data_IF_130925198108
#
_entry.id   IF_130925198108
#
_cell.length_a   1.000
_cell.length_b   1.000
_cell.length_c   1.000
_cell.angle_alpha   90.00
_cell.angle_beta   90.00
_cell.angle_gamma   90.00
#
_symmetry.space_group_name_H-M   'P 1'
#
loop_
_entity.id
_entity.type
_entity.pdbx_description
1 polymer ?
#
# COMPACT_ATOMS: atom_id res chain seq x y z
N UNK A 1 6.44 -11.46 27.29
CA UNK A 1 7.49 -11.90 25.99
C UNK A 1 8.51 -10.06 26.41
N UNK A 2 9.43 -10.21 26.18
CA UNK A 2 10.34 -8.43 26.10
C UNK A 2 11.18 -8.56 25.05
N UNK A 3 11.23 -7.53 23.96
CA UNK A 3 11.83 -7.18 23.06
C UNK A 3 13.36 -6.81 23.49
N UNK A 4 14.59 -7.60 22.79
CA UNK A 4 16.07 -7.27 22.76
C UNK A 4 15.77 -6.17 21.69
N UNK A 5 17.41 -5.49 22.45
CA UNK A 5 17.82 -4.42 21.47
C UNK A 5 18.09 -4.88 19.91
N UNK A 6 19.00 -6.21 19.80
CA UNK A 6 18.82 -7.10 18.57
C UNK A 6 17.74 -7.56 18.17
N UNK A 7 16.70 -7.57 18.76
CA UNK A 7 15.47 -8.85 18.03
C UNK A 7 14.89 -6.90 17.62
N UNK A 8 15.01 -6.11 17.85
CA UNK A 8 14.45 -4.44 17.86
C UNK A 8 15.12 -3.71 16.32
N UNK A 9 16.57 -4.22 16.47
CA UNK A 9 17.19 -3.91 15.04
C UNK A 9 16.79 -4.91 13.67
N UNK A 10 16.71 -6.32 14.16
CA UNK A 10 16.10 -6.84 12.88
C UNK A 10 14.48 -6.52 12.78
N UNK A 11 13.75 -5.87 13.33
CA UNK A 11 12.55 -5.53 12.91
C UNK A 11 12.48 -4.33 11.95
N UNK A 12 13.79 -3.01 12.95
CA UNK A 12 13.68 -2.03 12.12
C UNK A 12 14.29 -1.88 10.71
N UNK A 13 15.12 -3.11 10.76
CA UNK A 13 15.91 -3.49 9.30
C UNK A 13 14.49 -4.17 7.68
N UNK A 14 14.01 -4.69 8.88
CA UNK A 14 12.74 -5.38 7.58
C UNK A 14 11.97 -4.45 7.35
N UNK A 15 11.63 -3.40 8.48
CA UNK A 15 10.66 -2.25 8.30
C UNK A 15 11.07 -1.18 7.18
N UNK A 16 12.60 -1.36 6.96
CA UNK A 16 13.26 -0.37 5.64
C UNK A 16 12.95 -1.09 4.30
N UNK A 17 13.64 -2.82 4.53
CA UNK A 17 13.26 -3.55 3.30
C UNK A 17 11.77 -3.61 2.72
N UNK A 18 11.13 -3.25 3.75
CA UNK A 18 9.36 -3.37 2.94
C UNK A 18 8.63 -2.03 2.90
N UNK A 19 9.70 -0.81 2.61
CA UNK A 19 9.15 0.59 2.65
C UNK A 19 9.25 0.76 0.99
N UNK A 20 8.22 1.84 0.68
CA UNK A 20 8.22 2.13 -0.39
C UNK A 20 8.99 3.54 -0.80
N UNK A 21 9.80 3.62 -1.75
CA UNK A 21 10.23 2.86 -2.82
C UNK A 21 11.44 2.03 -2.10
N UNK A 22 11.34 0.93 -1.46
CA UNK A 22 12.17 -0.13 -0.47
C UNK A 22 12.92 -0.35 -1.21
N UNK A 23 14.13 -0.82 -0.16
CA UNK A 23 15.53 -1.41 -0.31
C UNK A 23 15.69 -2.95 -0.98
N UNK A 24 14.42 -3.74 -0.96
CA UNK A 24 13.62 -4.92 -1.64
C UNK A 24 12.40 -4.86 -2.89
N UNK A 25 12.62 -3.41 -3.27
CA UNK A 25 12.01 -2.62 -4.11
C UNK A 25 10.50 -2.90 -3.67
N UNK A 26 9.89 -2.82 -4.90
CA UNK A 26 8.30 -2.53 -5.06
C UNK A 26 7.40 -3.96 -4.98
N UNK A 27 8.10 -5.12 -5.56
CA UNK A 27 7.54 -6.72 -5.41
C UNK A 27 7.95 -7.15 -4.01
N UNK A 28 9.34 -7.51 -3.76
CA UNK A 28 9.51 -8.14 -2.41
C UNK A 28 9.56 -7.18 -1.10
N UNK A 29 9.80 -5.77 -1.60
CA UNK A 29 9.61 -4.83 0.24
C UNK A 29 8.38 -4.56 0.22
N UNK A 30 7.05 -3.99 -0.55
CA UNK A 30 5.95 -3.55 -0.27
C UNK A 30 4.89 -4.26 -0.84
N UNK A 31 5.19 -5.23 -1.45
CA UNK A 31 4.09 -6.40 -2.25
C UNK A 31 4.04 -7.28 -0.93
N UNK A 32 5.06 -7.76 -0.68
CA UNK A 32 5.35 -8.77 -0.36
C UNK A 32 5.40 -8.90 1.78
N UNK A 33 7.11 -7.99 1.80
CA UNK A 33 7.61 -8.47 3.09
C UNK A 33 6.37 -7.03 4.20
N UNK A 34 6.11 -5.65 3.30
CA UNK A 34 5.36 -4.72 4.01
C UNK A 34 3.61 -5.49 4.07
N UNK A 35 3.21 -6.70 3.67
CA UNK A 35 2.19 -7.19 4.19
C UNK A 35 1.99 -7.73 5.38
N UNK A 36 0.93 -7.39 6.27
CA UNK A 36 1.08 -7.60 7.70
C UNK A 36 1.21 -9.35 7.63
N UNK A 37 0.44 -10.44 6.82
CA UNK A 37 0.48 -11.56 6.82
C UNK A 37 1.91 -11.82 6.74
N UNK A 38 2.93 -11.84 5.85
CA UNK A 38 4.12 -11.87 6.05
C UNK A 38 4.90 -11.46 6.63
N UNK A 39 4.60 -10.19 7.27
CA UNK A 39 5.09 -9.21 8.43
C UNK A 39 5.12 -10.04 9.74
N UNK A 40 3.87 -10.54 10.03
CA UNK A 40 3.38 -11.54 11.24
C UNK A 40 4.73 -12.63 11.08
N UNK A 41 4.20 -13.64 9.74
CA UNK A 41 5.41 -14.67 9.84
C UNK A 41 7.38 -14.34 10.39
N UNK A 42 7.25 -13.02 9.66
CA UNK A 42 8.89 -12.68 10.18
C UNK A 42 9.24 -11.76 11.46
N UNK A 43 7.96 -11.81 12.16
CA UNK A 43 8.12 -10.95 13.62
C UNK A 43 7.84 -12.09 14.43
N UNK A 44 7.12 -13.31 14.39
CA UNK A 44 6.90 -14.72 15.00
C UNK A 44 8.70 -15.09 14.78
N UNK A 45 8.87 -15.37 13.65
CA UNK A 45 10.53 -15.82 13.49
C UNK A 45 11.91 -14.85 14.44
N UNK A 46 11.48 -13.72 14.45
CA UNK A 46 12.35 -12.61 15.00
C UNK A 46 11.97 -12.99 16.84
N UNK A 47 11.00 -12.84 17.02
CA UNK A 47 10.51 -12.77 18.05
C UNK A 47 10.13 -14.10 19.04
N UNK A 48 10.10 -15.32 18.31
CA UNK A 48 10.46 -16.82 18.87
C UNK A 48 9.08 -17.18 19.08
N UNK A 49 7.90 -16.84 18.23
CA UNK A 49 6.54 -17.35 18.50
C UNK A 49 5.80 -16.88 17.34
N UNK A 50 5.88 -18.07 16.35
CA UNK A 50 5.60 -18.25 14.89
C UNK A 50 4.11 -17.87 14.66
N UNK A 51 3.23 -18.75 15.91
CA UNK A 51 2.19 -19.03 15.87
C UNK A 51 1.46 -17.44 16.41
N UNK A 52 1.79 -17.04 16.85
CA UNK A 52 1.28 -15.52 17.68
C UNK A 52 1.35 -14.44 16.52
N UNK A 53 2.31 -14.39 16.12
CA UNK A 53 3.01 -13.63 15.01
C UNK A 53 2.12 -13.91 13.54
N UNK A 54 1.49 -14.89 12.95
CA UNK A 54 0.94 -15.55 11.82
C UNK A 54 -0.60 -14.81 12.31
N UNK A 55 -1.10 -15.15 13.60
CA UNK A 55 -2.32 -14.86 13.93
C UNK A 55 -3.04 -13.08 13.99
N UNK A 56 -1.67 -12.73 14.75
CA UNK A 56 -1.41 -10.89 14.31
C UNK A 56 -1.23 -10.25 13.05
N UNK A 57 -0.74 -11.36 12.31
CA UNK A 57 -0.72 -11.00 11.10
C UNK A 57 -1.88 -11.44 10.06
N UNK A 58 -2.63 -12.47 10.20
CA UNK A 58 -3.65 -12.11 9.73
C UNK A 58 -4.81 -11.39 10.23
N UNK A 59 -4.89 -10.74 11.73
CA UNK A 59 -5.86 -9.93 12.31
C UNK A 59 -5.57 -8.86 11.33
N UNK A 60 -4.67 -8.31 11.34
CA UNK A 60 -4.58 -7.15 10.97
C UNK A 60 -4.22 -7.25 9.55
N UNK A 61 -3.96 -7.92 8.50
CA UNK A 61 -4.06 -8.10 6.88
C UNK A 61 -5.45 -8.00 7.18
N UNK A 62 -6.20 -8.52 7.70
CA UNK A 62 -8.28 -8.23 6.99
C UNK A 62 -8.51 -6.63 7.56
N UNK A 63 -8.08 -6.19 8.58
CA UNK A 63 -8.02 -4.69 8.65
C UNK A 63 -7.58 -4.03 7.33
N UNK A 64 -6.72 -4.39 6.51
CA UNK A 64 -6.04 -3.43 5.32
C UNK A 64 -6.26 -4.16 4.37
N UNK A 65 -7.04 -5.54 3.78
CA UNK A 65 -6.88 -6.33 2.85
C UNK A 65 -7.38 -5.74 1.72
N UNK A 66 -8.25 -4.56 1.44
CA UNK A 66 -8.40 -3.42 0.81
C UNK A 66 -7.71 -1.99 0.41
N UNK A 67 -6.81 -2.12 1.56
CA UNK A 67 -5.62 -0.45 1.52
C UNK A 67 -4.70 -1.19 -0.11
N UNK A 68 -5.75 0.23 -0.58
CA UNK A 68 -4.84 0.91 -1.91
C UNK A 68 -4.21 2.22 -1.72
N UNK A 69 -3.38 2.65 -2.28
CA UNK A 69 -2.36 3.84 -2.25
C UNK A 69 -2.37 4.59 -3.29
N UNK A 70 -3.66 4.90 -4.37
CA UNK A 70 -4.57 5.99 -5.07
C UNK A 70 -3.04 7.37 -5.19
N UNK A 71 -2.55 7.56 -6.24
CA UNK A 71 -1.75 8.87 -6.06
C UNK A 71 -0.56 8.78 -5.06
N UNK A 72 -0.21 8.00 -4.30
CA UNK A 72 0.13 7.90 -3.33
C UNK A 72 0.18 8.37 -1.94
N UNK A 73 -1.30 8.36 -1.96
CA UNK A 73 -1.83 8.68 -0.76
C UNK A 73 -1.78 7.45 0.12
N UNK A 74 -1.00 7.07 1.59
CA UNK A 74 -1.42 6.33 2.55
C UNK A 74 -1.93 6.75 3.22
N UNK A 75 -3.49 6.13 3.54
CA UNK A 75 -3.88 6.48 4.93
C UNK A 75 -4.09 5.81 5.96
N UNK A 76 -3.23 4.93 5.71
CA UNK A 76 -2.24 3.59 7.07
C UNK A 76 -1.37 3.34 6.08
N UNK A 77 -0.24 3.64 7.23
CA UNK A 77 1.49 2.68 6.62
C UNK A 77 1.37 1.62 7.14
N UNK A 78 1.32 0.33 6.16
CA UNK A 78 0.79 -0.90 6.19
C UNK A 78 2.46 -1.86 6.79
N UNK A 79 3.64 -0.97 6.72
CA UNK A 79 5.05 -1.22 6.98
C UNK A 79 5.08 -0.96 8.55
N UNK A 80 4.00 -0.18 8.99
CA UNK A 80 4.65 0.62 10.08
C UNK A 80 3.69 -0.60 11.30
N UNK A 81 2.06 -0.88 10.45
CA UNK A 81 1.62 -2.50 10.84
C UNK A 81 2.05 -3.18 11.47
N UNK A 82 3.09 -3.78 10.30
CA UNK A 82 3.22 -5.32 10.02
C UNK A 82 4.70 -5.62 11.16
N UNK A 83 5.92 -4.26 10.78
CA UNK A 83 6.60 -4.31 11.65
C UNK A 83 7.02 -3.56 13.29
N UNK A 84 6.15 -3.04 13.63
CA UNK A 84 5.66 -2.03 15.29
C UNK A 84 4.81 -2.75 15.55
N UNK A 85 3.32 -2.60 14.80
CA UNK A 85 2.04 -2.90 15.74
C UNK A 85 2.03 -4.35 15.76
N UNK A 86 2.40 -5.54 14.98
CA UNK A 86 2.24 -7.00 15.37
C UNK A 86 3.73 -7.26 16.46
N UNK A 87 4.90 -6.81 16.60
CA UNK A 87 5.60 -7.10 17.65
C UNK A 87 4.98 -6.60 18.65
N UNK A 88 3.94 -5.36 19.36
CA UNK A 88 3.63 -4.63 20.20
C UNK A 88 2.63 -5.82 20.31
N UNK A 89 1.85 -6.08 19.48
CA UNK A 89 0.14 -7.10 19.58
C UNK A 89 0.90 -8.38 20.58
N UNK A 90 1.89 -8.84 19.82
CA UNK A 90 2.48 -9.98 20.52
C UNK A 90 3.20 -9.78 21.83
N UNK A 91 3.17 -9.02 22.12
CA UNK A 91 4.37 -8.59 23.09
C UNK A 91 3.14 -8.27 24.64
N UNK A 92 2.06 -7.74 23.89
CA UNK A 92 0.70 -7.32 24.68
C UNK A 92 -0.23 -8.58 25.05
N UNK A 93 0.05 -9.61 23.62
CA UNK A 93 -1.03 -10.89 24.17
C UNK A 93 -0.07 -11.74 25.09
N UNK A 94 0.91 -11.82 25.37
CA UNK A 94 1.79 -12.51 26.05
C UNK A 94 1.27 -11.95 27.26
N UNK A 95 1.69 -10.32 27.76
CA UNK A 95 2.14 -9.85 28.75
C UNK A 95 0.11 -10.22 29.30
N UNK A 96 -0.74 -10.49 28.93
CA UNK A 96 -2.16 -10.47 29.18
C UNK A 96 -2.42 -11.97 29.32
N UNK A 97 -1.80 -12.73 28.71
CA UNK A 97 -1.64 -14.46 29.28
C UNK A 97 -3.05 -14.72 28.53
N UNK A 98 -3.14 -14.26 27.19
CA UNK A 98 -4.15 -14.53 25.94
C UNK A 98 -3.99 -15.14 25.48
N UNK A 99 -5.09 -16.15 25.08
CA UNK A 99 -4.21 -17.62 24.11
C UNK A 99 -4.96 -17.09 22.64
N UNK A 100 -3.59 -16.99 21.79
CA UNK A 100 -3.02 -16.46 20.65
C UNK A 100 -4.46 -16.70 19.68
N UNK A 101 -5.52 -17.54 19.96
CA UNK A 101 -6.43 -17.99 18.73
C UNK A 101 -7.94 -17.27 19.72
N UNK A 102 -7.62 -16.65 20.47
CA UNK A 102 -8.53 -15.98 21.08
C UNK A 102 -9.12 -15.01 19.96
N UNK A 103 -10.15 -14.19 20.36
CA UNK A 103 -11.30 -13.59 19.98
C UNK A 103 -10.44 -11.92 20.41
N UNK A 104 -10.61 -12.04 21.56
CA UNK A 104 -9.45 -10.69 22.71
C UNK A 104 -7.94 -10.41 21.85
N UNK A 105 -7.39 -11.44 21.76
CA UNK A 105 -5.80 -11.48 20.89
C UNK A 105 -6.10 -10.82 19.67
N UNK A 106 -7.04 -11.29 18.94
CA UNK A 106 -7.33 -10.50 17.26
C UNK A 106 -8.05 -9.23 17.54
N UNK A 107 -8.49 -9.06 18.49
CA UNK A 107 -8.82 -7.62 18.86
C UNK A 107 -7.85 -6.59 19.31
N UNK A 108 -7.09 -7.41 20.12
CA UNK A 108 -5.88 -5.93 20.76
C UNK A 108 -4.80 -6.00 19.65
N UNK A 109 -4.67 -7.24 18.38
CA UNK A 109 -3.88 -6.77 17.22
C UNK A 109 -4.52 -5.80 16.51
N UNK A 110 -5.62 -5.92 15.84
CA UNK A 110 -6.45 -5.13 15.41
C UNK A 110 -6.18 -3.32 16.11
N UNK A 111 -6.53 -3.28 17.15
CA UNK A 111 -6.22 -1.86 17.62
C UNK A 111 -5.16 -1.41 17.66
N UNK A 112 -3.99 -2.54 17.83
CA UNK A 112 -2.54 -1.72 18.15
C UNK A 112 -2.25 -1.74 16.46
N UNK A 113 -2.51 -2.73 15.70
CA UNK A 113 -2.53 -2.28 14.32
C UNK A 113 -3.06 -0.64 13.54
N UNK A 114 -4.39 -0.45 14.38
CA UNK A 114 -4.78 0.84 14.00
C UNK A 114 -3.92 2.37 14.85
N UNK A 115 -3.79 1.84 16.13
CA UNK A 115 -2.65 2.95 16.55
C UNK A 115 -1.57 3.30 15.82
N UNK A 116 -0.94 2.13 15.32
CA UNK A 116 0.03 2.45 14.50
C UNK A 116 0.35 2.49 13.26
N UNK A 117 -0.67 2.45 12.74
CA UNK A 117 -0.96 2.66 11.18
C UNK A 117 -0.69 4.22 11.12
N UNK A 118 -1.58 5.34 11.83
CA UNK A 118 -1.98 6.51 11.89
C UNK A 118 -0.50 6.89 12.11
N UNK A 119 0.23 6.70 13.32
CA UNK A 119 1.73 7.06 12.77
C UNK A 119 2.86 7.07 12.19
N UNK A 120 2.45 5.30 11.19
CA UNK A 120 3.22 5.09 10.20
C UNK A 120 3.25 6.11 8.95
N UNK A 121 2.19 6.78 8.64
CA UNK A 121 1.94 7.42 8.05
C UNK A 121 2.30 8.66 8.52
N UNK A 122 2.52 8.94 9.19
CA UNK A 122 3.62 10.34 9.71
C UNK A 122 5.00 10.20 9.12
N UNK A 123 5.58 8.67 8.97
CA UNK A 123 6.97 8.50 9.17
C UNK A 123 6.93 8.39 7.45
N UNK A 124 5.91 7.49 6.96
CA UNK A 124 5.61 7.17 5.38
C UNK A 124 5.76 8.79 4.95
N UNK A 125 5.15 9.88 5.36
CA UNK A 125 5.09 11.06 4.35
C UNK A 125 6.52 11.72 4.94
N UNK A 126 7.14 11.82 5.87
CA UNK A 126 8.61 12.22 6.56
C UNK A 126 9.82 11.55 5.58
N UNK A 127 9.65 10.03 4.96
CA UNK A 127 10.28 9.46 4.12
C UNK A 127 10.01 10.34 2.77
N UNK A 128 8.33 10.05 2.75
CA UNK A 128 8.58 11.07 0.94
C UNK A 128 9.05 12.11 0.80
N UNK A 129 8.81 12.93 2.11
CA UNK A 129 9.39 14.75 1.72
C UNK A 129 10.76 14.62 1.98
N UNK A 130 11.48 13.56 2.75
CA UNK A 130 13.21 13.75 2.17
C UNK A 130 13.57 13.07 1.41
N UNK A 131 13.11 12.05 0.78
CA UNK A 131 12.89 11.83 -0.84
C UNK A 131 13.15 12.78 -2.05
N UNK A 132 12.43 14.35 -1.66
CA UNK A 132 11.97 14.81 -2.86
C UNK A 132 13.76 15.91 -2.82
N UNK A 133 14.14 15.83 -1.60
CA UNK A 133 15.70 16.58 -1.62
C UNK A 133 16.21 15.58 -2.10
N UNK A 134 16.09 14.41 -2.25
CA UNK A 134 17.02 13.52 -3.27
C UNK A 134 17.13 13.07 -4.66
N UNK A 135 15.74 13.66 -5.40
CA UNK A 135 15.10 13.70 -6.53
C UNK A 135 15.76 14.97 -7.03
N UNK A 136 16.29 16.33 -6.08
CA UNK A 136 16.04 17.62 -7.01
C UNK A 136 17.53 17.28 -7.32
N UNK A 137 18.32 16.27 -6.42
CA UNK A 137 20.20 16.26 -7.00
C UNK A 137 19.96 15.16 -8.46
N UNK A 138 18.93 14.53 -8.29
CA UNK A 138 18.90 13.70 -9.60
C UNK A 138 18.26 14.62 -10.66
N UNK A 139 17.61 15.77 -10.52
CA UNK A 139 17.22 16.25 -11.30
C UNK A 139 18.51 17.49 -12.25
N UNK A 140 18.99 17.88 -11.26
CA UNK A 140 20.45 18.21 -11.80
C UNK A 140 21.52 17.69 -12.35
N UNK A 141 21.70 16.35 -12.19
CA UNK A 141 22.31 15.64 -12.46
C UNK A 141 21.99 15.38 -13.83
N UNK A 142 20.43 15.16 -14.49
CA UNK A 142 20.18 14.88 -15.67
C UNK A 142 20.44 16.22 -16.52
N UNK A 143 20.16 17.02 -15.80
CA UNK A 143 20.70 18.35 -16.72
C UNK A 143 22.10 18.51 -17.24
N UNK A 144 22.78 17.94 -16.28
CA UNK A 144 24.51 18.02 -16.38
C UNK A 144 25.01 16.80 -17.12
N UNK A 145 23.66 15.66 -17.80
CA UNK A 145 24.37 14.68 -18.34
C UNK A 145 25.01 13.35 -17.43
N UNK A 146 24.94 13.49 -15.83
CA UNK A 146 25.75 12.85 -15.31
C UNK A 146 24.55 11.82 -14.86
N UNK A 147 24.38 10.21 -15.87
CA UNK A 147 23.59 9.28 -15.60
C UNK A 147 24.08 8.75 -14.63
N UNK A 148 25.12 8.30 -14.31
CA UNK A 148 25.88 7.24 -13.33
C UNK A 148 25.35 7.87 -12.03
N UNK A 149 24.94 9.29 -11.48
CA UNK A 149 24.73 10.11 -10.39
C UNK A 149 23.43 9.27 -9.90
N UNK A 150 22.47 9.11 -11.03
CA UNK A 150 21.09 8.40 -10.70
C UNK A 150 21.03 6.97 -9.93
N UNK A 151 22.28 6.15 -9.64
CA UNK A 151 21.99 5.09 -9.36
C UNK A 151 22.19 5.29 -7.43
N UNK A 152 22.69 6.72 -7.09
CA UNK A 152 23.21 6.94 -5.89
C UNK A 152 21.78 7.51 -5.67
N UNK A 153 21.04 8.78 -6.53
CA UNK A 153 19.73 9.09 -5.96
C UNK A 153 18.72 7.87 -6.05
N UNK A 154 18.47 6.79 -6.67
CA UNK A 154 17.30 5.71 -6.45
C UNK A 154 17.86 4.56 -5.63
N UNK A 155 18.90 4.25 -5.19
CA UNK A 155 19.50 3.59 -4.42
C UNK A 155 20.02 3.87 -3.06
N UNK A 156 20.94 4.44 -3.16
CA UNK A 156 22.00 4.44 -1.90
C UNK A 156 21.18 5.75 -0.71
N UNK A 157 20.90 7.15 -1.43
CA UNK A 157 20.21 8.36 -0.72
C UNK A 157 18.66 7.92 0.02
N UNK A 158 18.08 7.19 -0.53
CA UNK A 158 16.74 6.75 -0.18
C UNK A 158 16.93 5.99 1.22
N UNK A 159 17.84 5.25 1.32
CA UNK A 159 18.16 4.30 2.86
C UNK A 159 18.96 5.38 3.72
N UNK A 160 19.00 6.74 3.74
CA UNK A 160 19.24 7.40 4.76
C UNK A 160 17.55 7.86 4.87
N UNK A 161 16.94 7.98 4.05
CA UNK A 161 15.50 8.51 4.66
C UNK A 161 15.12 7.49 5.73
N UNK A 162 15.12 6.04 4.73
CA UNK A 162 14.35 4.57 5.87
C UNK A 162 14.86 4.58 7.10
N UNK A 163 16.48 4.53 7.25
CA UNK A 163 17.05 4.89 8.11
C UNK A 163 16.08 6.00 9.34
N UNK A 164 16.54 7.00 8.78
CA UNK A 164 15.41 8.29 9.47
C UNK A 164 14.21 7.88 10.28
N UNK A 165 13.08 7.62 9.41
CA UNK A 165 12.31 7.69 9.16
C UNK A 165 11.37 6.33 9.45
N UNK A 166 12.45 4.93 9.40
CA UNK A 166 11.50 3.63 9.53
C UNK A 166 12.30 2.96 10.53
N UNK A 167 13.82 2.82 10.39
CA UNK A 167 14.93 2.02 11.25
C UNK A 167 14.53 2.26 12.72
N UNK A 168 14.82 4.30 13.08
CA UNK A 168 15.08 4.64 14.04
C UNK A 168 13.61 4.47 15.24
N UNK A 169 12.33 4.57 14.47
CA UNK A 169 11.10 4.82 14.74
C UNK A 169 11.07 3.27 15.33
N UNK A 170 11.25 2.51 14.06
CA UNK A 170 10.82 0.66 14.75
C UNK A 170 11.68 0.48 16.18
N UNK A 171 13.07 0.93 15.67
CA UNK A 171 13.75 0.07 17.07
C UNK A 171 13.43 0.66 18.40
N UNK A 172 13.09 2.30 18.60
CA UNK A 172 12.43 2.09 19.79
C UNK A 172 11.18 2.00 20.17
N UNK A 173 10.52 2.39 19.08
CA UNK A 173 8.87 1.75 19.23
C UNK A 173 8.94 0.23 19.54
N UNK A 174 9.56 -0.69 19.17
CA UNK A 174 9.44 -1.87 19.52
C UNK A 174 10.46 -2.28 20.95
N UNK A 175 11.18 -1.50 21.12
CA UNK A 175 12.16 -1.79 21.99
C UNK A 175 11.12 -1.02 23.41
N UNK A 176 10.63 0.22 23.50
CA UNK A 176 10.10 1.01 24.82
C UNK A 176 8.37 0.60 24.82
N UNK A 177 8.09 -0.10 23.73
CA UNK A 177 6.75 -0.53 23.79
C UNK A 177 5.83 0.42 23.66
N UNK A 178 4.31 0.20 23.38
CA UNK A 178 2.86 0.81 23.54
C UNK A 178 3.30 2.18 24.04
N UNK A 179 3.94 2.63 25.29
CA UNK A 179 4.04 3.57 26.02
C UNK A 179 5.02 4.81 25.26
N UNK A 180 6.28 4.29 24.26
CA UNK A 180 6.88 5.10 23.06
C UNK A 180 5.83 5.81 22.12
N UNK A 181 5.24 4.88 21.38
CA UNK A 181 3.72 4.46 20.49
C UNK A 181 2.78 6.03 20.90
N UNK A 182 2.06 5.91 22.10
CA UNK A 182 1.58 7.12 22.66
C UNK A 182 2.43 8.20 23.07
N UNK A 183 3.76 8.08 23.26
CA UNK A 183 4.77 9.27 23.68
C UNK A 183 4.55 9.92 22.13
N UNK A 184 4.95 9.32 21.14
CA UNK A 184 4.95 9.74 19.88
C UNK A 184 3.65 10.44 19.14
N UNK A 185 2.86 9.76 19.33
CA UNK A 185 1.29 10.62 19.29
C UNK A 185 1.27 11.74 19.77
N UNK A 186 1.75 11.38 21.16
CA UNK A 186 1.16 12.79 22.26
C UNK A 186 2.13 13.91 21.60
N UNK A 187 3.46 14.06 21.02
CA UNK A 187 4.62 14.48 20.84
C UNK A 187 4.04 15.49 19.22
N UNK A 188 3.43 14.23 18.38
CA UNK A 188 3.24 14.56 17.48
C UNK A 188 1.47 14.81 17.41
N UNK A 189 0.63 15.70 18.47
CA UNK A 189 -0.53 16.13 17.97
C UNK A 189 -0.95 16.17 16.81
N UNK A 190 -2.09 14.98 16.35
CA UNK A 190 -2.20 14.82 15.47
C UNK A 190 -3.37 15.83 14.99
N UNK A 191 -4.12 16.39 16.19
CA UNK A 191 -5.19 17.45 15.45
C UNK A 191 -4.37 18.79 15.57
N UNK A 192 -3.13 18.54 15.49
CA UNK A 192 -1.96 20.63 15.29
C UNK A 192 -1.80 20.67 13.69
N UNK A 193 -1.49 21.74 13.94
CA UNK A 193 -1.31 22.26 12.43
C UNK A 193 -0.86 21.98 11.44
N UNK A 194 0.15 21.59 11.75
CA UNK A 194 1.11 20.20 10.63
C UNK A 194 0.62 18.97 10.21
N UNK A 195 -0.36 18.56 11.31
CA UNK A 195 -0.24 17.12 10.89
C UNK A 195 -1.75 17.32 9.92
N UNK A 196 -3.03 18.07 10.59
CA UNK A 196 -3.92 18.68 9.62
C UNK A 196 -3.56 19.01 8.36
N UNK A 197 -2.92 20.17 8.22
CA UNK A 197 -2.31 20.57 6.62
C UNK A 197 -1.67 19.12 5.75
N UNK A 198 -0.54 18.34 6.77
CA UNK A 198 -0.16 16.85 5.88
C UNK A 198 -1.34 16.32 5.53
N UNK A 199 -2.21 15.77 6.36
CA UNK A 199 -3.44 15.11 6.47
C UNK A 199 -4.47 15.25 4.98
N UNK A 200 -4.44 16.78 5.32
CA UNK A 200 -5.77 17.81 4.49
C UNK A 200 -5.21 17.59 3.30
N UNK A 201 -3.60 17.71 2.94
CA UNK A 201 -2.87 17.86 1.73
C UNK A 201 -2.87 16.31 0.78
N UNK A 202 -2.59 15.42 1.82
CA UNK A 202 -2.29 14.37 1.18
C UNK A 202 -3.76 13.63 1.24
N UNK A 203 -4.87 13.77 1.62
CA UNK A 203 -6.22 13.63 1.31
C UNK A 203 -6.79 13.77 -0.37
N UNK A 204 -5.87 15.11 -0.99
CA UNK A 204 -6.06 15.39 -2.38
C UNK A 204 -5.15 14.63 -3.34
N UNK A 205 -3.92 14.18 -2.86
CA UNK A 205 -3.49 13.10 -3.70
C UNK A 205 -4.39 11.52 -4.68
N UNK A 206 -5.37 10.97 -3.90
CA UNK A 206 -5.78 10.24 -4.41
C UNK A 206 -6.51 10.70 -5.93
N UNK A 207 -7.14 11.97 -5.29
CA UNK A 207 -7.66 12.28 -6.55
C UNK A 207 -7.06 12.55 -7.93
N UNK A 208 -5.53 13.10 -7.58
CA UNK A 208 -4.74 13.42 -8.54
C UNK A 208 -4.48 11.85 -9.15
N UNK A 209 -4.47 10.74 -8.41
CA UNK A 209 -3.77 9.92 -9.03
C UNK A 209 -5.11 9.17 -9.82
N UNK A 210 -6.37 9.12 -9.58
CA UNK A 210 -7.38 8.56 -10.53
C UNK A 210 -7.32 9.44 -11.48
N UNK A 211 -7.05 10.96 -11.40
CA UNK A 211 -7.17 11.41 -12.76
C UNK A 211 -5.91 11.22 -13.58
N UNK A 212 -4.75 11.05 -13.23
CA UNK A 212 -3.70 10.53 -14.40
C UNK A 212 -3.89 9.17 -14.75
N UNK A 213 -4.58 7.96 -13.86
CA UNK A 213 -5.21 6.65 -14.20
C UNK A 213 -6.34 7.15 -15.65
N UNK A 214 -7.38 7.75 -15.28
CA UNK A 214 -8.51 8.56 -16.32
C UNK A 214 -7.97 8.63 -16.97
N UNK A 215 -6.64 9.93 -17.22
CA UNK A 215 -5.96 10.19 -18.36
C UNK A 215 -5.25 9.54 -19.45
N UNK A 216 -4.69 8.21 -18.82
CA UNK A 216 -4.16 7.20 -19.32
C UNK A 216 -5.41 5.67 -20.34
N UNK A 217 -6.61 5.50 -19.57
CA UNK A 217 -7.50 5.20 -19.86
C UNK A 217 -8.44 5.73 -21.11
N UNK A 218 -9.25 6.63 -20.87
CA UNK A 218 -9.91 7.60 -21.63
C UNK A 218 -9.17 7.92 -22.82
N UNK A 219 -9.69 7.40 -24.05
CA UNK A 219 -9.58 7.76 -25.19
C UNK A 219 -10.74 8.91 -25.77
N UNK A 220 -11.55 8.61 -25.32
CA UNK A 220 -12.95 9.55 -25.72
C UNK A 220 -14.01 9.92 -24.59
N UNK A 221 -14.50 10.67 -24.82
CA UNK A 221 -15.31 11.21 -23.70
C UNK A 221 -16.46 10.66 -23.28
N UNK A 222 -17.16 9.61 -24.25
CA UNK A 222 -17.57 8.13 -23.54
C UNK A 222 -17.44 7.11 -22.89
N UNK A 223 -15.90 7.43 -22.70
CA UNK A 223 -15.13 6.41 -21.52
C UNK A 223 -15.28 6.73 -20.35
N UNK A 224 -15.78 8.47 -20.12
CA UNK A 224 -15.95 8.43 -18.61
C UNK A 224 -17.22 7.80 -18.73
N UNK A 225 -17.81 7.28 -19.45
CA UNK A 225 -19.60 6.63 -18.96
C UNK A 225 -19.75 5.66 -18.15
N UNK A 226 -18.93 4.81 -17.69
CA UNK A 226 -18.73 3.37 -17.42
C UNK A 226 -18.22 3.66 -15.88
N UNK A 227 -17.11 4.96 -16.04
CA UNK A 227 -16.45 5.60 -14.33
C UNK A 227 -17.47 6.16 -14.13
N UNK A 228 -18.27 7.15 -14.34
CA UNK A 228 -19.57 7.80 -13.56
C UNK A 228 -20.45 6.90 -12.97
N UNK A 229 -21.20 5.89 -14.01
CA UNK A 229 -21.93 4.94 -13.43
C UNK A 229 -21.05 3.97 -12.09
N UNK A 230 -20.07 3.43 -12.42
CA UNK A 230 -19.45 2.61 -11.60
C UNK A 230 -19.24 3.45 -10.04
N UNK A 231 -18.76 4.88 -10.30
CA UNK A 231 -18.48 5.29 -9.37
C UNK A 231 -19.81 5.73 -8.24
N UNK A 232 -21.13 6.26 -9.37
CA UNK A 232 -22.09 6.34 -8.69
C UNK A 232 -22.78 5.43 -7.80
N UNK A 233 -22.75 3.98 -8.41
CA UNK A 233 -23.08 2.70 -7.75
C UNK A 233 -22.55 2.24 -6.48
N UNK A 234 -21.15 2.49 -6.50
CA UNK A 234 -20.71 2.25 -5.51
C UNK A 234 -21.02 3.01 -4.06
N UNK A 235 -20.86 4.56 -4.22
CA UNK A 235 -21.46 5.39 -3.48
C UNK A 235 -22.62 5.03 -2.99
N UNK A 236 -23.65 4.79 -4.05
CA UNK A 236 -24.82 4.87 -3.45
C UNK A 236 -25.02 3.11 -2.65
N UNK A 237 -24.51 2.38 -2.98
CA UNK A 237 -24.69 0.95 -2.22
C UNK A 237 -23.94 0.62 -1.10
N UNK A 238 -22.56 1.57 -1.27
CA UNK A 238 -22.19 0.97 -0.08
C UNK A 238 -21.09 0.52 -0.45
N UNK A 239 -20.70 -0.08 -1.89
CA UNK A 239 -19.89 -1.52 -1.99
C UNK A 239 -18.48 -0.79 -1.45
N UNK A 240 -17.49 -1.89 -1.11
CA UNK A 240 -16.05 -2.39 -0.58
C UNK A 240 -15.49 -2.33 -1.87
N UNK A 241 -14.06 -1.80 -1.88
CA UNK A 241 -13.67 -2.00 -2.88
C UNK A 241 -13.33 -3.37 -3.52
N UNK A 242 -13.32 -4.33 -2.83
CA UNK A 242 -12.98 -6.22 -2.87
C UNK A 242 -14.62 -6.31 -3.75
N UNK A 243 -15.88 -5.90 -3.50
CA UNK A 243 -16.96 -5.52 -4.18
C UNK A 243 -17.01 -5.03 -5.88
N UNK A 244 -16.97 -4.19 -5.77
CA UNK A 244 -16.39 -3.21 -6.71
C UNK A 244 -15.31 -3.67 -7.87
N UNK A 245 -14.00 -4.50 -7.43
CA UNK A 245 -13.46 -5.67 -8.57
C UNK A 245 -14.19 -6.18 -8.87
N UNK A 246 -14.82 -7.27 -7.97
CA UNK A 246 -15.95 -7.87 -8.85
C UNK A 246 -16.74 -8.03 -9.70
N UNK A 247 -17.41 -6.77 -9.50
CA UNK A 247 -18.45 -6.09 -10.18
C UNK A 247 -18.16 -6.09 -11.54
N UNK A 248 -16.77 -4.71 -11.07
CA UNK A 248 -16.05 -4.05 -12.38
C UNK A 248 -15.69 -5.54 -13.41
N UNK A 249 -15.12 -6.92 -12.87
CA UNK A 249 -14.99 -7.46 -13.48
C UNK A 249 -15.71 -8.11 -14.44
N UNK A 250 -17.40 -8.68 -13.94
CA UNK A 250 -17.64 -8.89 -14.67
C UNK A 250 -18.33 -8.10 -16.00
N UNK A 251 -18.96 -6.73 -15.32
CA UNK A 251 -18.91 -6.26 -16.85
C UNK A 251 -17.74 -5.58 -17.67
N UNK A 252 -16.13 -6.03 -17.13
CA UNK A 252 -15.28 -5.81 -18.00
C UNK A 252 -15.17 -7.12 -19.11
N UNK A 253 -15.71 -8.25 -18.69
CA UNK A 253 -15.54 -9.28 -19.65
C UNK A 253 -16.77 -9.43 -20.27
N UNK A 254 -17.77 -8.68 -19.76
CA UNK A 254 -19.28 -8.51 -20.67
C UNK A 254 -18.80 -7.57 -21.91
N UNK A 255 -18.08 -6.50 -21.78
CA UNK A 255 -17.49 -5.16 -22.96
C UNK A 255 -16.57 -6.06 -23.95
N UNK A 256 -15.67 -7.21 -23.12
CA UNK A 256 -14.86 -7.58 -24.03
C UNK A 256 -15.42 -8.37 -24.95
N UNK A 257 -16.09 -9.63 -24.48
CA UNK A 257 -17.03 -10.62 -25.20
C UNK A 257 -17.71 -9.42 -26.47
N UNK A 258 -18.89 -8.38 -25.98
CA UNK A 258 -19.27 -8.17 -26.65
C UNK A 258 -18.64 -7.84 -27.92
N UNK A 259 -17.11 -6.57 -27.72
CA UNK A 259 -15.85 -5.81 -28.37
C UNK A 259 -15.70 -7.31 -29.48
N UNK A 260 -15.33 -8.39 -29.26
CA UNK A 260 -14.82 -9.56 -30.09
C UNK A 260 -16.19 -10.01 -30.82
N UNK A 261 -17.26 -9.90 -30.31
CA UNK A 261 -18.67 -10.34 -31.20
C UNK A 261 -18.73 -9.57 -31.95
N UNK A 262 -18.66 -8.86 -32.09
CA UNK A 262 -18.77 -7.19 -32.86
C UNK A 262 -17.42 -7.53 -34.16
N UNK A 263 -16.35 -7.61 -33.77
CA UNK A 263 -14.99 -8.10 -34.43
C UNK A 263 -15.41 -9.40 -35.35
N UNK A 264 -15.69 -10.55 -34.91
CA UNK A 264 -16.32 -11.82 -35.65
C UNK A 264 -17.06 -11.25 -36.64
N UNK A 265 -18.07 -10.64 -36.24
CA UNK A 265 -19.01 -10.24 -37.14
C UNK A 265 -18.99 -9.71 -38.09
N UNK A 266 -18.14 -8.66 -37.81
CA UNK A 266 -17.22 -7.34 -39.28
C UNK A 266 -16.59 -8.09 -40.18
N UNK A 267 -15.99 -9.05 -39.64
CA UNK A 267 -14.59 -10.16 -40.14
C UNK A 267 -15.53 -11.26 -41.31
N UNK A 268 -16.65 -11.77 -40.61
CA UNK A 268 -17.51 -12.59 -41.16
C UNK A 268 -18.59 -11.82 -42.65
N UNK A 269 -18.83 -10.56 -42.46
CA UNK A 269 -19.60 -9.55 -43.40
C UNK A 269 -18.56 -9.32 -44.48
N UNK A 270 -17.19 -8.85 -43.84
CA UNK A 270 -16.18 -8.56 -44.64
C UNK A 270 -16.02 -10.27 -45.77
N UNK A 271 -16.11 -10.77 -45.26
CA UNK A 271 -15.94 -12.27 -46.14
C UNK A 271 -17.27 -12.70 -47.24
N UNK A 272 -18.54 -12.59 -46.82
CA UNK A 272 -19.25 -12.58 -47.47
C UNK A 272 -19.36 -11.56 -48.62
N UNK A 273 -18.91 -10.02 -48.31
CA UNK A 273 -18.76 -9.16 -49.47
C UNK A 273 -17.83 -9.82 -50.31
N UNK A 274 -16.74 -10.44 -50.62
CA UNK A 274 -16.01 -10.99 -51.54
C UNK A 274 -16.91 -12.54 -52.29
N UNK A 275 -17.18 -13.12 -51.45
CA UNK A 275 -18.25 -14.43 -51.99
C UNK A 275 -19.44 -13.86 -53.09
N UNK A 276 -20.02 -12.86 -52.99
CA UNK A 276 -21.22 -12.27 -53.76
C UNK A 276 -20.43 -11.60 -55.19
N UNK A 277 -19.42 -11.31 -55.37
CA UNK A 277 -18.99 -10.78 -56.57
C UNK A 277 -18.54 -11.90 -57.53
N UNK A 278 -18.21 -12.99 -57.20
CA UNK A 278 -17.62 -14.33 -58.09
C UNK A 278 -19.00 -14.93 -58.77
N UNK A 279 -20.35 -14.84 -58.64
CA UNK A 279 -21.33 -15.69 -58.90
C UNK A 279 -22.05 -14.73 -60.31
N UNK A 280 -21.74 -13.45 -60.51
CA UNK A 280 -22.69 -12.80 -62.00
C UNK A 280 -22.53 -12.94 -63.48
N UNK A 281 -21.41 -14.26 -63.11
CA UNK A 281 -20.58 -14.17 -64.38
C UNK A 281 -20.01 -15.63 -65.24
N UNK A 282 -21.68 -16.44 -65.20
CA UNK A 282 -22.44 -17.75 -66.20
C UNK A 282 -23.07 -17.54 -67.33
#
# INVERSE_FOLDING_TARGET
MTISWFQAALLGLFACLSSMPGLGGTTIGNYTLGRPLVGGLVCGLILGDVKTGIICGVAMQLVYIALVTPGGTVSADVRAVSYIGIPLAMVAIHSQGLSADSADAANLAKSMGTLVGTVGTVLFYGTATMNLVWQHIGWRAVEKGQFRKLYQVDWLYPWVSHFVFSFIPTLVMCKLGATAVTAMKDALPMDGIPMKTLFTVGALLPCVGIAILLKQIVEKAVDFIPFFVGFTLAASLGLNLVSCAVISLIFAVLFYELEMAKTVRATATAADDFDDDDEEDI
#
